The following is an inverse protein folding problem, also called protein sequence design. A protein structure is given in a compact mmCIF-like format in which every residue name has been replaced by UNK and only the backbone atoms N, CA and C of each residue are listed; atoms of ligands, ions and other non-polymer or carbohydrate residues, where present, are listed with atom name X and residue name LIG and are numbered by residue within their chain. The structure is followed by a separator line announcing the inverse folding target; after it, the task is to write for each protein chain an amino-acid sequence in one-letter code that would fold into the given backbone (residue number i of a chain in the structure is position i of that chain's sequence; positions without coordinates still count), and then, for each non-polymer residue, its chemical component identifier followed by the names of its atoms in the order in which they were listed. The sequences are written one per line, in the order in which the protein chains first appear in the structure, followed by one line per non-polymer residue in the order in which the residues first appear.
data_IF_798721224061
#
_entry.id   IF_798721224061
#
_cell.length_a   1.000
_cell.length_b   1.000
_cell.length_c   1.000
_cell.angle_alpha   90.00
_cell.angle_beta   90.00
_cell.angle_gamma   90.00
#
_symmetry.space_group_name_H-M   'P 1'
#
loop_
_entity.id
_entity.type
_entity.pdbx_description
1 polymer ?
#
# COMPACT_ATOMS: atom_id res chain seq x y z
N UNK A 1 -86.05 42.97 22.44
CA UNK A 1 -85.80 41.72 21.95
C UNK A 1 -87.10 41.10 21.33
N UNK A 2 -86.91 40.31 20.12
CA UNK A 2 -87.90 39.65 19.06
C UNK A 2 -88.27 38.73 20.08
N UNK A 3 -89.56 38.45 20.93
CA UNK A 3 -90.16 36.96 21.57
C UNK A 3 -90.78 36.16 19.98
N UNK A 4 -89.96 34.81 19.52
CA UNK A 4 -90.04 34.26 19.33
C UNK A 4 -90.33 32.38 20.06
N UNK A 5 -91.62 32.29 19.74
CA UNK A 5 -92.19 31.10 20.68
C UNK A 5 -91.58 29.76 19.93
N UNK A 6 -91.80 29.78 18.72
CA UNK A 6 -91.15 27.97 17.83
C UNK A 6 -89.80 27.76 18.02
N UNK A 7 -88.84 28.90 17.72
CA UNK A 7 -87.57 28.60 17.61
C UNK A 7 -86.34 29.70 18.68
N UNK A 8 -86.17 28.69 19.58
CA UNK A 8 -85.42 29.03 20.73
C UNK A 8 -83.94 29.26 20.31
N UNK A 9 -83.71 30.55 19.56
CA UNK A 9 -81.96 30.74 18.82
C UNK A 9 -81.11 30.91 20.28
N UNK A 10 -81.65 30.45 21.27
CA UNK A 10 -80.36 30.74 22.96
C UNK A 10 -80.03 28.74 22.91
N UNK A 11 -81.24 28.16 23.19
CA UNK A 11 -80.64 27.23 23.05
C UNK A 11 -79.93 26.73 21.51
N UNK A 12 -80.13 27.11 20.72
CA UNK A 12 -79.37 26.59 19.29
C UNK A 12 -77.86 27.15 19.58
N UNK A 13 -77.72 28.19 19.84
CA UNK A 13 -76.29 28.89 19.96
C UNK A 13 -75.76 27.96 20.93
N UNK A 14 -76.53 27.83 22.12
CA UNK A 14 -75.99 27.26 23.53
C UNK A 14 -75.80 25.10 23.08
N UNK A 15 -76.25 24.56 22.43
CA UNK A 15 -76.10 23.31 21.44
C UNK A 15 -75.06 23.71 20.66
N UNK A 16 -74.63 24.29 19.41
CA UNK A 16 -73.39 24.36 18.78
C UNK A 16 -72.30 24.69 19.69
N UNK A 17 -72.26 25.63 20.55
CA UNK A 17 -71.10 25.58 21.42
C UNK A 17 -70.76 24.90 22.42
N UNK A 18 -71.73 24.16 23.12
CA UNK A 18 -71.22 22.57 23.89
C UNK A 18 -70.85 21.30 22.24
N UNK A 19 -71.47 21.60 20.99
CA UNK A 19 -70.71 20.41 20.24
C UNK A 19 -69.29 20.91 20.13
N UNK A 20 -68.99 22.06 19.76
CA UNK A 20 -67.64 22.60 19.86
C UNK A 20 -66.66 22.68 20.78
N UNK A 21 -67.31 22.20 22.41
CA UNK A 21 -66.54 22.33 23.20
C UNK A 21 -66.33 21.00 22.90
N UNK A 22 -67.49 19.55 22.96
CA UNK A 22 -67.19 18.12 22.93
C UNK A 22 -65.89 17.53 22.26
N UNK A 23 -65.88 19.19 21.14
CA UNK A 23 -65.19 18.11 19.76
C UNK A 23 -63.72 18.68 20.32
N UNK A 24 -63.81 19.75 20.78
CA UNK A 24 -62.34 20.48 21.09
C UNK A 24 -61.84 19.54 22.57
N UNK A 25 -62.35 18.97 23.43
CA UNK A 25 -62.35 18.01 24.48
C UNK A 25 -61.59 16.55 24.01
N UNK A 26 -62.61 16.11 22.83
CA UNK A 26 -62.05 15.04 22.00
C UNK A 26 -60.90 15.10 21.64
N UNK A 27 -60.56 16.34 20.84
CA UNK A 27 -59.30 16.63 20.41
C UNK A 27 -58.05 16.36 21.48
N UNK A 28 -58.46 17.15 22.15
CA UNK A 28 -57.34 17.44 23.12
C UNK A 28 -56.84 15.82 24.01
N UNK A 29 -58.31 15.20 23.92
CA UNK A 29 -57.48 13.94 24.79
C UNK A 29 -56.68 12.77 23.74
N UNK A 30 -57.45 12.14 22.34
CA UNK A 30 -56.42 12.14 21.40
C UNK A 30 -54.70 12.15 21.33
N UNK A 31 -54.56 13.83 21.40
CA UNK A 31 -53.01 14.60 21.72
C UNK A 31 -52.40 14.01 22.86
N UNK A 32 -52.96 13.84 23.67
CA UNK A 32 -52.56 13.16 25.35
C UNK A 32 -52.13 11.91 25.37
N UNK A 33 -53.24 11.14 24.61
CA UNK A 33 -53.07 10.03 24.53
C UNK A 33 -52.42 9.28 23.46
N UNK A 34 -52.29 9.86 22.30
CA UNK A 34 -51.00 9.12 21.32
C UNK A 34 -49.32 10.25 21.40
N UNK A 35 -49.65 11.34 22.44
CA UNK A 35 -48.84 12.47 22.22
C UNK A 35 -48.37 12.49 21.70
N UNK A 36 -49.18 12.94 20.41
CA UNK A 36 -49.00 13.44 19.23
C UNK A 36 -49.85 14.85 18.78
N UNK A 37 -49.19 15.73 18.19
CA UNK A 37 -50.37 16.96 17.77
C UNK A 37 -51.27 16.79 16.83
N UNK A 38 -50.45 15.77 15.56
CA UNK A 38 -50.78 15.31 14.52
C UNK A 38 -50.71 14.02 14.49
N UNK A 39 -52.07 13.53 14.64
CA UNK A 39 -52.22 11.80 14.83
C UNK A 39 -52.82 11.17 12.95
N UNK A 40 -53.90 12.03 12.37
CA UNK A 40 -54.13 12.20 11.07
C UNK A 40 -54.04 12.91 10.08
N UNK A 41 -54.23 12.88 8.74
CA UNK A 41 -54.08 13.67 7.76
C UNK A 41 -55.27 14.82 8.17
N UNK A 42 -56.45 14.47 9.20
CA UNK A 42 -57.50 15.19 9.18
C UNK A 42 -56.89 16.44 10.23
N UNK A 43 -55.68 16.13 11.12
CA UNK A 43 -55.43 17.43 11.69
C UNK A 43 -54.44 18.52 11.49
N UNK A 44 -53.37 18.11 10.19
CA UNK A 44 -52.80 18.99 9.42
C UNK A 44 -51.97 17.77 8.46
N UNK A 45 -53.04 17.53 7.21
CA UNK A 45 -52.43 16.94 6.13
C UNK A 45 -51.15 17.26 5.00
N UNK A 46 -50.35 18.83 5.76
CA UNK A 46 -48.83 19.06 5.10
C UNK A 46 -48.31 18.33 6.23
N UNK A 47 -48.60 18.85 7.20
CA UNK A 47 -47.35 18.30 8.56
C UNK A 47 -47.01 16.97 8.67
N UNK A 48 -48.25 16.38 8.23
CA UNK A 48 -48.03 14.86 7.90
C UNK A 48 -47.16 14.09 6.75
N UNK A 49 -47.62 15.06 5.81
CA UNK A 49 -46.44 14.28 4.88
C UNK A 49 -44.97 14.74 4.81
N UNK A 50 -44.59 16.10 6.06
CA UNK A 50 -43.50 16.28 5.87
C UNK A 50 -42.75 15.38 7.15
N UNK A 51 -43.41 14.60 8.25
CA UNK A 51 -43.01 13.85 8.68
C UNK A 51 -42.99 12.69 8.64
N UNK A 52 -43.63 12.48 7.75
CA UNK A 52 -44.01 10.58 7.15
C UNK A 52 -42.29 10.77 5.97
N UNK A 53 -42.06 12.49 5.44
CA UNK A 53 -40.34 11.98 4.73
C UNK A 53 -39.59 12.35 6.02
N UNK A 54 -39.80 12.99 6.56
CA UNK A 54 -38.71 13.37 7.72
C UNK A 54 -38.65 11.39 8.46
N UNK A 55 -39.44 10.94 8.86
CA UNK A 55 -39.55 9.79 9.01
C UNK A 55 -38.96 8.55 8.14
N UNK A 56 -38.88 8.48 7.12
CA UNK A 56 -38.30 7.90 6.14
C UNK A 56 -36.95 8.18 5.59
N UNK A 57 -36.17 9.27 5.90
CA UNK A 57 -35.37 9.83 5.86
C UNK A 57 -34.16 9.12 7.56
N UNK A 58 -35.01 9.56 8.29
CA UNK A 58 -34.55 8.80 9.60
C UNK A 58 -34.37 7.31 9.87
N UNK A 59 -35.07 6.72 8.80
CA UNK A 59 -34.89 5.31 8.74
C UNK A 59 -34.04 4.80 7.83
N UNK A 60 -33.89 5.51 6.68
CA UNK A 60 -32.72 5.52 5.63
C UNK A 60 -31.36 5.74 6.35
N UNK A 61 -31.16 6.96 6.88
CA UNK A 61 -30.22 6.89 7.51
C UNK A 61 -29.78 6.25 8.93
N UNK A 62 -31.09 5.78 9.59
CA UNK A 62 -30.38 4.78 10.91
C UNK A 62 -29.65 3.38 9.85
N UNK A 63 -30.48 2.89 8.89
CA UNK A 63 -30.00 1.93 8.60
C UNK A 63 -28.53 2.49 7.38
N UNK A 64 -28.20 3.14 7.03
CA UNK A 64 -26.74 3.55 6.91
C UNK A 64 -26.18 4.10 7.30
N UNK A 65 -26.09 4.13 8.86
CA UNK A 65 -25.21 3.90 9.79
C UNK A 65 -24.83 2.57 10.18
N UNK A 66 -25.78 1.51 10.32
CA UNK A 66 -25.35 0.25 10.06
C UNK A 66 -24.35 -0.25 9.13
N UNK A 67 -25.00 0.49 7.80
CA UNK A 67 -24.23 -0.34 6.76
C UNK A 67 -22.84 0.07 6.86
N UNK A 68 -22.91 1.71 7.31
CA UNK A 68 -21.21 2.39 7.59
C UNK A 68 -20.71 1.15 8.70
N UNK A 69 -20.71 1.21 9.80
CA UNK A 69 -20.54 -0.08 10.85
C UNK A 69 -19.93 -1.41 10.52
N UNK A 70 -20.48 -1.74 9.31
CA UNK A 70 -20.66 -2.80 8.69
C UNK A 70 -19.14 -2.72 7.97
N UNK A 71 -19.27 -1.45 6.72
CA UNK A 71 -18.11 -1.28 6.25
C UNK A 71 -16.77 -1.58 7.27
N UNK A 72 -16.71 -0.64 8.43
CA UNK A 72 -15.87 -0.65 9.22
C UNK A 72 -15.43 -2.40 10.06
N UNK A 73 -16.42 -3.16 10.26
CA UNK A 73 -15.63 -4.06 10.36
C UNK A 73 -15.87 -5.30 9.57
N UNK A 74 -15.52 -4.73 8.45
CA UNK A 74 -15.15 -5.38 7.29
C UNK A 74 -13.75 -4.82 6.73
N UNK A 75 -13.43 -3.22 7.13
CA UNK A 75 -12.25 -2.86 6.76
C UNK A 75 -10.83 -3.27 8.19
N UNK A 76 -11.42 -4.18 9.36
CA UNK A 76 -10.47 -3.95 10.30
C UNK A 76 -10.92 -5.54 10.37
N UNK A 77 -11.12 -6.62 9.81
CA UNK A 77 -11.00 -7.91 9.36
C UNK A 77 -9.82 -8.08 8.35
N UNK A 78 -10.17 -7.18 7.81
CA UNK A 78 -9.29 -7.23 6.26
C UNK A 78 -7.41 -6.28 7.04
N UNK A 79 -7.46 -5.56 7.52
CA UNK A 79 -6.64 -4.98 8.24
C UNK A 79 -5.76 -6.36 9.59
N UNK A 80 -6.76 -6.76 9.91
CA UNK A 80 -6.36 -7.92 10.85
C UNK A 80 -5.26 -9.00 9.95
N UNK A 81 -5.95 -9.32 8.97
CA UNK A 81 -5.23 -10.26 8.52
C UNK A 81 -3.76 -9.75 7.72
N UNK A 82 -4.30 -8.63 6.82
CA UNK A 82 -2.88 -7.77 6.56
C UNK A 82 -1.60 -7.50 7.45
N UNK A 83 -2.01 -7.18 8.93
CA UNK A 83 -1.06 -7.23 9.72
C UNK A 83 -0.30 -8.18 10.25
N UNK A 84 -1.25 -9.60 9.93
CA UNK A 84 -0.39 -10.42 9.99
C UNK A 84 0.39 -11.33 9.21
N UNK A 85 -0.16 -11.06 7.43
CA UNK A 85 0.80 -10.71 6.62
C UNK A 85 2.32 -9.91 6.18
N UNK A 86 2.02 -8.73 7.12
CA UNK A 86 3.27 -7.48 7.28
C UNK A 86 4.55 -8.75 8.29
N UNK A 87 3.74 -8.91 9.17
CA UNK A 87 4.79 -9.70 10.18
C UNK A 87 5.26 -10.85 9.98
N UNK A 88 4.77 -11.74 9.32
CA UNK A 88 5.30 -12.88 7.97
C UNK A 88 6.13 -12.03 7.27
N UNK A 89 5.77 -11.20 6.33
CA UNK A 89 7.20 -10.29 5.42
C UNK A 89 8.41 -10.09 6.37
N UNK A 90 8.26 -9.44 7.18
CA UNK A 90 9.15 -8.70 7.88
C UNK A 90 10.06 -9.82 8.57
N UNK A 91 9.19 -11.05 9.11
CA UNK A 91 10.53 -12.20 9.56
C UNK A 91 10.91 -12.75 8.33
N UNK A 92 10.76 -13.16 7.17
CA UNK A 92 10.74 -13.97 6.27
C UNK A 92 12.17 -12.78 5.25
N UNK A 93 12.23 -11.29 5.59
CA UNK A 93 12.64 -10.00 5.40
C UNK A 93 14.40 -10.77 6.14
N UNK A 94 14.77 -10.23 7.71
CA UNK A 94 14.98 -11.05 8.69
C UNK A 94 15.96 -12.74 8.14
N UNK A 95 15.29 -13.05 7.94
CA UNK A 95 15.76 -14.80 7.48
C UNK A 95 17.06 -14.68 6.00
N UNK A 96 16.08 -13.47 5.08
CA UNK A 96 16.80 -13.39 3.91
C UNK A 96 18.19 -12.57 4.62
N UNK A 97 18.14 -11.44 5.08
CA UNK A 97 19.21 -10.91 5.64
C UNK A 97 20.20 -11.85 6.11
N UNK A 98 19.76 -12.73 7.07
CA UNK A 98 20.32 -13.55 7.65
C UNK A 98 21.67 -14.45 6.56
N UNK A 99 20.58 -14.85 5.81
CA UNK A 99 21.10 -16.24 4.56
C UNK A 99 21.66 -15.53 3.95
N UNK A 100 21.89 -13.86 3.34
CA UNK A 100 23.23 -13.12 2.63
C UNK A 100 24.09 -13.54 3.22
N UNK A 101 24.34 -13.88 4.58
CA UNK A 101 25.80 -13.41 4.91
C UNK A 101 26.49 -14.95 4.90
N UNK A 102 27.75 -14.37 4.49
CA UNK A 102 28.77 -15.58 3.79
C UNK A 102 29.54 -16.66 5.65
N UNK A 103 29.16 -16.26 6.63
CA UNK A 103 29.37 -17.28 7.75
C UNK A 103 28.21 -18.87 7.40
N UNK A 104 26.70 -18.46 7.06
CA UNK A 104 25.97 -19.54 6.60
C UNK A 104 26.90 -20.48 5.75
N UNK A 105 26.35 -21.88 6.12
CA UNK A 105 26.96 -23.24 5.52
C UNK A 105 25.76 -23.37 4.09
N UNK A 106 25.81 -24.16 3.42
CA UNK A 106 24.99 -24.62 2.61
C UNK A 106 23.81 -25.08 3.37
N UNK A 107 23.95 -26.04 4.09
CA UNK A 107 22.91 -26.66 5.37
C UNK A 107 22.24 -25.58 6.01
N UNK A 108 22.95 -24.44 6.49
CA UNK A 108 22.41 -23.55 7.49
C UNK A 108 21.17 -22.91 6.59
N UNK A 109 21.81 -22.07 5.33
CA UNK A 109 21.10 -21.74 4.48
C UNK A 109 19.59 -23.08 4.01
N UNK A 110 19.71 -23.99 3.85
CA UNK A 110 18.70 -24.87 3.52
C UNK A 110 17.60 -25.07 4.99
N UNK A 111 18.05 -25.09 5.79
CA UNK A 111 17.03 -24.52 7.35
C UNK A 111 16.68 -23.36 7.55
N UNK A 112 17.47 -22.16 6.71
CA UNK A 112 16.76 -21.16 6.83
C UNK A 112 15.32 -20.79 5.94
N UNK A 113 15.97 -21.53 4.41
CA UNK A 113 15.08 -21.49 3.44
C UNK A 113 13.41 -22.70 4.18
N UNK A 114 13.75 -23.60 4.65
CA UNK A 114 12.29 -24.31 5.20
C UNK A 114 11.35 -23.31 5.69
N UNK A 115 11.99 -22.74 6.97
CA UNK A 115 11.09 -21.10 7.76
C UNK A 115 10.87 -20.65 6.52
N UNK A 116 11.23 -19.74 5.93
CA UNK A 116 10.83 -19.26 4.41
C UNK A 116 9.94 -19.47 4.04
N UNK A 117 9.80 -20.90 3.04
CA UNK A 117 8.87 -21.62 3.27
C UNK A 117 7.58 -22.10 3.84
N UNK A 118 7.43 -21.85 4.74
CA UNK A 118 6.55 -22.36 5.88
C UNK A 118 5.97 -20.84 6.29
N UNK A 119 6.87 -19.51 6.30
CA UNK A 119 6.11 -18.43 6.24
C UNK A 119 5.67 -18.44 5.06
N UNK A 120 5.91 -18.18 3.90
CA UNK A 120 5.37 -18.10 2.62
C UNK A 120 3.98 -18.83 2.34
N UNK A 121 3.82 -20.19 3.13
CA UNK A 121 2.66 -21.00 2.67
C UNK A 121 1.41 -20.13 3.41
N UNK A 122 1.66 -19.52 5.03
CA UNK A 122 1.23 -19.37 5.75
C UNK A 122 0.48 -17.35 5.47
N UNK A 123 1.45 -16.83 4.64
CA UNK A 123 0.99 -15.61 4.47
C UNK A 123 0.19 -15.91 3.34
N UNK A 124 0.15 -17.20 2.08
CA UNK A 124 -0.71 -17.53 1.54
C UNK A 124 -2.21 -17.76 1.90
N UNK A 125 -2.02 -18.84 3.37
CA UNK A 125 -3.17 -19.22 3.80
C UNK A 125 -4.03 -18.01 4.36
N UNK A 126 -3.12 -16.77 4.74
CA UNK A 126 -4.15 -16.07 5.42
C UNK A 126 -4.88 -14.99 4.15
N UNK A 127 -4.12 -15.05 3.45
CA UNK A 127 -4.72 -13.97 2.10
C UNK A 127 -6.13 -14.98 1.98
N UNK A 128 -5.93 -16.21 1.91
CA UNK A 128 -7.14 -17.23 0.92
C UNK A 128 -8.10 -17.23 2.30
N UNK A 129 -7.71 -17.13 3.50
CA UNK A 129 -8.76 -17.62 4.42
C UNK A 129 -9.13 -16.95 5.28
N UNK A 130 -8.75 -15.22 5.52
CA UNK A 130 -9.11 -14.33 6.02
C UNK A 130 -10.39 -13.60 5.22
N UNK A 131 -11.62 -13.71 5.88
CA UNK A 131 -13.15 -13.66 5.46
C UNK A 131 -13.85 -12.90 6.16
N UNK A 132 -15.02 -12.20 5.49
CA UNK A 132 -15.81 -11.06 6.22
C UNK A 132 -17.34 -11.99 5.28
N UNK A 133 -18.37 -12.32 6.02
CA UNK A 133 -19.73 -13.15 5.73
C UNK A 133 -19.39 -14.22 4.90
N UNK A 134 -18.36 -14.94 5.00
CA UNK A 134 -17.95 -16.01 3.97
C UNK A 134 -16.98 -15.59 2.07
N UNK A 135 -17.14 -14.51 2.49
CA UNK A 135 -16.19 -13.85 0.86
C UNK A 135 -14.59 -13.42 1.81
N UNK A 136 -13.91 -14.07 0.77
CA UNK A 136 -12.09 -13.41 0.91
C UNK A 136 -11.87 -12.30 0.77
N UNK A 137 -11.38 -11.21 1.67
CA UNK A 137 -11.16 -10.09 1.23
C UNK A 137 -9.86 -9.39 1.18
N UNK A 138 -8.71 -10.46 1.16
CA UNK A 138 -7.35 -10.65 1.20
C UNK A 138 -7.08 -11.18 -0.80
N UNK A 139 -7.31 -11.78 -0.82
CA UNK A 139 -6.76 -13.00 -2.33
C UNK A 139 -7.68 -12.15 -3.71
N UNK A 140 -7.97 -10.43 -3.38
CA UNK A 140 -8.90 -10.08 -4.59
C UNK A 140 -9.94 -10.65 -5.54
N UNK A 141 -10.40 -11.29 -4.56
CA UNK A 141 -11.70 -12.18 -5.76
C UNK A 141 -12.86 -11.15 -5.40
N UNK A 142 -13.19 -10.07 -4.12
CA UNK A 142 -14.16 -9.54 -3.38
C UNK A 142 -14.28 -8.15 -4.25
N UNK A 143 -13.00 -7.99 -5.38
CA UNK A 143 -13.05 -6.85 -6.05
C UNK A 143 -13.52 -5.30 -5.24
N UNK A 144 -14.40 -4.68 -5.39
CA UNK A 144 -14.54 -3.22 -4.87
C UNK A 144 -16.31 -3.82 -4.24
N UNK A 145 -16.17 -3.48 -2.68
CA UNK A 145 -17.27 -3.22 -1.81
C UNK A 145 -17.78 -2.37 -2.14
N UNK A 146 -19.22 -1.83 -1.99
CA UNK A 146 -20.19 -0.50 -2.23
C UNK A 146 -21.13 -0.26 -0.34
N UNK A 147 -20.90 0.57 -0.13
CA UNK A 147 -21.34 0.57 1.06
C UNK A 147 -22.78 1.75 1.19
N UNK A 148 -23.83 1.47 1.26
CA UNK A 148 -25.02 2.96 1.11
C UNK A 148 -24.45 3.11 2.74
N UNK A 149 -24.35 4.76 2.37
CA UNK A 149 -23.92 5.17 3.67
C UNK A 149 -24.49 6.97 3.56
N UNK A 150 -25.92 6.49 3.04
CA UNK A 150 -26.91 7.81 3.40
C UNK A 150 -28.23 7.33 2.89
N UNK A 151 -29.13 8.11 2.56
CA UNK A 151 -30.57 7.82 2.80
C UNK A 151 -30.92 7.34 1.07
N UNK A 152 -30.23 8.70 0.46
CA UNK A 152 -30.59 8.63 -1.21
C UNK A 152 -29.85 7.81 -1.65
N UNK A 153 -30.00 7.20 -3.25
CA UNK A 153 -29.38 6.45 -4.05
C UNK A 153 -28.06 7.41 -4.17
N UNK A 154 -26.80 6.43 -4.49
CA UNK A 154 -25.81 6.86 -5.25
C UNK A 154 -24.52 7.62 -3.82
N UNK A 155 -25.45 7.49 -2.36
CA UNK A 155 -24.94 7.88 -1.15
C UNK A 155 -23.73 6.84 -0.99
N UNK A 156 -22.37 6.88 -1.57
CA UNK A 156 -21.77 5.64 -1.05
C UNK A 156 -20.30 5.56 -0.72
N UNK A 157 -20.07 4.47 0.12
CA UNK A 157 -18.56 4.53 0.07
C UNK A 157 -18.05 3.33 -0.39
N UNK A 158 -17.15 2.98 -1.36
CA UNK A 158 -16.57 1.94 -2.03
C UNK A 158 -15.02 1.83 -0.95
N UNK A 159 -15.06 0.74 -1.04
CA UNK A 159 -13.73 -0.18 -0.43
C UNK A 159 -13.13 -1.04 -1.65
N UNK A 160 -11.97 -0.81 -1.97
CA UNK A 160 -11.50 -1.55 -3.27
C UNK A 160 -10.63 -2.56 -2.11
N UNK A 161 -11.21 -4.08 -2.79
CA UNK A 161 -10.29 -5.18 -1.82
C UNK A 161 -9.83 -5.88 -3.41
N UNK A 162 -9.43 -5.24 -4.44
CA UNK A 162 -9.32 -6.28 -5.29
C UNK A 162 -7.18 -6.53 -5.63
N UNK A 163 -6.71 -6.05 -4.47
CA UNK A 163 -5.27 -6.42 -4.27
C UNK A 163 -5.24 -7.78 -3.43
N UNK A 164 -4.30 -8.81 -4.46
CA UNK A 164 -4.00 -10.37 -3.78
C UNK A 164 -3.28 -10.36 -2.83
N UNK A 165 -2.97 -10.42 -1.59
CA UNK A 165 -2.05 -10.37 -0.82
C UNK A 165 -1.34 -12.02 -0.93
N UNK A 166 -1.70 -12.77 -1.43
CA UNK A 166 -1.26 -14.21 -1.47
C UNK A 166 0.27 -13.84 -2.04
N UNK A 167 1.45 -14.88 -1.66
CA UNK A 167 2.44 -15.09 -2.26
C UNK A 167 2.97 -14.82 -3.17
N UNK A 168 1.54 -15.74 -3.86
CA UNK A 168 1.75 -16.16 -5.84
C UNK A 168 1.15 -14.51 -6.35
N UNK A 169 0.71 -13.60 -5.59
CA UNK A 169 0.82 -12.53 -6.16
C UNK A 169 1.14 -10.80 -5.67
N UNK A 170 2.28 -11.15 -5.22
CA UNK A 170 3.08 -9.77 -4.33
C UNK A 170 4.85 -10.61 -4.41
N UNK A 171 5.19 -9.09 -4.50
CA UNK A 171 6.77 -9.42 -4.42
C UNK A 171 7.32 -9.54 -5.81
N UNK A 172 6.85 -8.96 -6.49
CA UNK A 172 7.13 -9.08 -7.92
C UNK A 172 7.88 -7.77 -8.00
N UNK A 173 9.35 -7.96 -8.62
CA UNK A 173 10.68 -7.12 -9.31
C UNK A 173 10.20 -7.01 -10.24
N UNK A 174 11.27 -5.71 -10.93
CA UNK A 174 11.82 -5.91 -12.06
C UNK A 174 13.53 -6.44 -12.22
N UNK A 175 13.46 -7.23 -12.93
CA UNK A 175 14.98 -7.58 -12.84
C UNK A 175 15.80 -7.89 -14.59
N UNK A 176 16.85 -7.09 -13.92
CA UNK A 176 17.71 -7.62 -14.96
C UNK A 176 19.16 -8.21 -15.17
N UNK A 177 19.21 -9.24 -15.68
CA UNK A 177 20.30 -10.41 -15.58
C UNK A 177 21.23 -10.18 -16.73
N UNK A 178 22.59 -9.65 -16.29
CA UNK A 178 23.76 -9.63 -17.53
C UNK A 178 23.06 -11.15 -18.15
N UNK A 179 23.66 -11.12 -19.72
CA UNK A 179 24.01 -11.83 -20.45
C UNK A 179 25.10 -12.95 -20.34
N UNK A 180 25.61 -12.25 -19.94
CA UNK A 180 27.17 -12.59 -19.67
C UNK A 180 28.30 -12.62 -18.74
N UNK A 181 29.02 -12.89 -18.22
CA UNK A 181 29.56 -12.19 -16.97
C UNK A 181 30.22 -11.28 -17.47
N UNK A 182 30.31 -10.02 -16.55
CA UNK A 182 31.00 -9.00 -17.22
C UNK A 182 32.67 -9.12 -17.20
N UNK A 183 32.83 -8.86 -18.46
CA UNK A 183 34.48 -8.64 -18.25
C UNK A 183 34.95 -7.81 -17.68
N UNK A 184 35.30 -8.04 -16.72
CA UNK A 184 36.37 -7.18 -16.05
C UNK A 184 37.57 -7.88 -16.34
N UNK A 185 38.78 -7.37 -16.94
CA UNK A 185 40.24 -8.33 -17.17
C UNK A 185 40.58 -8.59 -15.80
N UNK A 186 41.05 -9.94 -15.17
CA UNK A 186 41.71 -9.68 -14.42
C UNK A 186 42.72 -11.38 -14.46
N UNK A 187 43.70 -10.65 -14.55
CA UNK A 187 44.78 -12.28 -14.51
C UNK A 187 45.07 -12.85 -12.82
N UNK A 188 44.40 -14.16 -12.56
CA UNK A 188 44.96 -14.79 -11.34
C UNK A 188 46.23 -16.06 -11.59
N UNK A 189 46.69 -15.85 -10.58
CA UNK A 189 47.84 -16.31 -10.28
C UNK A 189 48.05 -17.57 -9.28
N UNK A 190 48.22 -19.01 -9.89
CA UNK A 190 48.13 -19.81 -8.61
C UNK A 190 48.60 -21.00 -9.54
N UNK A 191 48.76 -22.37 -8.99
CA UNK A 191 49.70 -23.21 -9.18
C UNK A 191 49.42 -23.96 -10.08
N UNK A 192 48.49 -23.73 -11.36
CA UNK A 192 48.85 -23.81 -12.65
C UNK A 192 48.63 -22.53 -13.42
N UNK A 193 49.19 -21.35 -13.04
CA UNK A 193 49.36 -20.13 -14.02
C UNK A 193 50.25 -19.15 -13.02
N UNK A 194 51.78 -19.43 -13.25
CA UNK A 194 52.73 -18.88 -12.15
C UNK A 194 53.44 -18.02 -13.23
N UNK A 195 54.07 -16.98 -12.44
CA UNK A 195 54.92 -15.96 -13.04
C UNK A 195 56.18 -16.29 -11.79
N UNK A 196 57.35 -16.02 -12.45
CA UNK A 196 58.80 -15.95 -11.26
C UNK A 196 59.68 -15.44 -12.26
N UNK A 197 60.75 -14.50 -10.79
CA UNK A 197 61.49 -13.45 -11.19
C UNK A 197 62.94 -14.64 -10.64
N UNK A 198 63.90 -14.66 -11.72
CA UNK A 198 65.09 -15.57 -10.92
C UNK A 198 64.64 -16.82 -9.66
N UNK A 199 63.72 -17.55 -10.48
CA UNK A 199 63.60 -18.69 -9.57
C UNK A 199 62.55 -18.13 -8.37
N UNK A 200 61.99 -16.92 -8.20
CA UNK A 200 61.22 -16.52 -6.91
C UNK A 200 59.64 -16.39 -7.86
N UNK A 201 59.26 -17.36 -7.15
CA UNK A 201 57.30 -16.87 -7.59
C UNK A 201 56.93 -15.40 -7.40
N UNK A 202 56.22 -15.01 -8.32
CA UNK A 202 55.37 -13.84 -8.09
C UNK A 202 54.10 -14.93 -6.82
N UNK A 203 53.89 -13.48 -6.45
CA UNK A 203 52.92 -14.29 -5.19
C UNK A 203 51.54 -14.84 -5.94
N UNK A 204 50.95 -15.37 -5.88
CA UNK A 204 49.29 -16.17 -5.49
C UNK A 204 47.98 -15.01 -5.59
N UNK A 205 47.51 -15.18 -6.53
CA UNK A 205 46.60 -13.51 -6.11
C UNK A 205 45.95 -13.75 -7.73
N UNK A 206 44.62 -12.88 -7.68
CA UNK A 206 44.12 -12.19 -8.43
C UNK A 206 44.29 -11.05 -9.12
N UNK A 207 44.79 -10.21 -9.97
CA UNK A 207 45.79 -9.14 -10.27
C UNK A 207 44.64 -8.13 -11.11
N UNK A 208 44.05 -6.91 -11.11
CA UNK A 208 42.96 -6.72 -11.68
C UNK A 208 43.05 -4.92 -12.47
N UNK A 209 44.85 -4.79 -12.71
CA UNK A 209 45.66 -4.19 -13.13
C UNK A 209 46.86 -4.31 -13.76
N UNK A 210 47.28 -3.88 -14.61
CA UNK A 210 48.26 -3.74 -15.07
C UNK A 210 49.42 -3.74 -14.07
N UNK A 211 49.49 -2.39 -13.21
CA UNK A 211 50.09 -1.70 -12.55
C UNK A 211 50.34 -2.70 -10.67
N UNK A 212 48.92 -3.56 -10.74
CA UNK A 212 49.14 -3.99 -9.12
C UNK A 212 49.96 -5.53 -9.75
N UNK A 213 49.90 -6.54 -11.19
CA UNK A 213 50.55 -7.24 -11.35
C UNK A 213 52.02 -6.75 -11.71
N UNK A 214 52.70 -5.90 -12.49
CA UNK A 214 53.75 -4.91 -11.96
C UNK A 214 54.29 -4.96 -11.07
N UNK A 215 53.31 -4.30 -10.23
CA UNK A 215 54.09 -4.07 -8.45
C UNK A 215 54.19 -5.83 -7.76
N UNK A 216 53.48 -6.91 -7.93
CA UNK A 216 53.70 -8.28 -7.88
C UNK A 216 54.87 -8.92 -8.29
N UNK A 217 54.84 -8.22 -9.81
CA UNK A 217 56.35 -9.12 -10.39
C UNK A 217 57.50 -8.19 -9.64
N UNK A 218 57.85 -6.55 -9.34
CA UNK A 218 58.81 -6.02 -8.58
C UNK A 218 58.93 -6.46 -7.49
N UNK A 219 58.02 -6.71 -6.38
CA UNK A 219 57.95 -7.55 -5.42
C UNK A 219 58.79 -9.07 -5.25
N UNK A 220 58.61 -10.01 -6.47
CA UNK A 220 59.32 -11.46 -6.58
C UNK A 220 60.92 -10.80 -6.98
N UNK A 221 61.20 -9.99 -8.02
CA UNK A 221 62.49 -9.64 -8.32
C UNK A 221 62.88 -8.82 -7.20
N UNK A 222 62.83 -8.04 -6.45
CA UNK A 222 63.39 -7.25 -5.61
C UNK A 222 63.76 -5.96 -5.43
N UNK A 223 63.51 -5.57 -6.66
CA UNK A 223 63.80 -4.67 -8.02
C UNK A 223 62.41 -4.27 -8.78
N UNK A 224 62.86 -3.15 -9.60
CA UNK A 224 61.40 -2.27 -10.18
C UNK A 224 61.59 -2.84 -12.01
N UNK A 225 61.65 -3.82 -12.03
CA UNK A 225 61.58 -4.05 -13.43
C UNK A 225 60.73 -4.48 -14.22
N UNK A 226 59.15 -3.78 -13.62
CA UNK A 226 58.17 -4.12 -14.37
C UNK A 226 57.36 -2.75 -13.83
N UNK A 227 56.57 -2.24 -14.93
CA UNK A 227 56.04 -0.98 -14.47
C UNK A 227 54.45 -0.53 -16.10
N UNK A 228 53.48 -0.41 -15.55
CA UNK A 228 52.57 -0.75 -16.18
C UNK A 228 52.82 0.58 -17.26
N UNK A 229 52.09 0.84 -18.75
CA UNK A 229 52.47 1.32 -19.72
C UNK A 229 51.12 1.96 -19.87
N UNK A 230 50.63 3.64 -19.62
CA UNK A 230 50.05 4.03 -20.06
C UNK A 230 49.20 4.69 -20.97
N UNK A 231 49.83 4.73 -22.24
CA UNK A 231 49.64 4.34 -23.15
C UNK A 231 48.73 3.15 -23.79
N UNK A 232 49.69 1.86 -23.91
CA UNK A 232 49.20 0.79 -24.32
C UNK A 232 48.62 -0.18 -23.60
N UNK A 233 48.32 -0.37 -22.14
CA UNK A 233 47.91 -0.46 -21.29
C UNK A 233 48.70 -2.43 -20.84
N UNK A 234 49.80 -2.22 -21.13
CA UNK A 234 51.00 -3.86 -21.57
C UNK A 234 51.64 -3.22 -20.07
N UNK A 235 52.67 -4.32 -19.54
CA UNK A 235 53.48 -4.22 -18.86
C UNK A 235 55.16 -4.02 -19.58
N UNK A 236 55.54 -3.10 -19.06
CA UNK A 236 56.66 -2.70 -19.54
C UNK A 236 57.62 -2.99 -18.38
N UNK A 237 58.49 -4.11 -19.03
CA UNK A 237 59.81 -4.77 -18.24
C UNK A 237 61.42 -3.72 -18.76
N UNK A 238 61.96 -3.60 -17.92
CA UNK A 238 63.09 -3.27 -17.35
C UNK A 238 64.21 -3.95 -16.82
N UNK A 239 64.39 -4.99 -17.79
CA UNK A 239 65.68 -6.25 -16.75
C UNK A 239 66.99 -5.78 -16.52
N UNK A 240 67.95 -5.26 -15.17
CA UNK A 240 68.69 -5.05 -15.26
C UNK A 240 69.65 -5.42 -14.58
N UNK A 241 69.03 -6.96 -13.67
CA UNK A 241 69.64 -7.61 -13.20
C UNK A 241 70.65 -9.51 -13.35
N UNK A 242 69.85 -9.40 -14.90
CA UNK A 242 70.21 -10.39 -15.51
C UNK A 242 68.96 -11.53 -14.57
N UNK A 243 68.02 -11.71 -13.77
CA UNK A 243 67.04 -12.13 -13.51
C UNK A 243 66.05 -12.61 -14.36
N UNK A 244 66.16 -14.24 -14.83
CA UNK A 244 64.98 -14.52 -16.26
C UNK A 244 63.91 -14.58 -15.41
N UNK A 245 62.80 -13.98 -16.24
CA UNK A 245 61.41 -13.80 -16.14
C UNK A 245 60.56 -14.67 -16.21
N UNK A 246 60.55 -15.92 -15.62
CA UNK A 246 59.83 -16.95 -16.70
C UNK A 246 58.37 -16.54 -16.44
N UNK A 247 57.55 -17.55 -17.36
CA UNK A 247 55.48 -17.58 -17.18
C UNK A 247 55.71 -18.82 -17.34
N UNK A 248 54.95 -20.23 -16.54
CA UNK A 248 54.13 -21.17 -16.70
C UNK A 248 52.57 -21.26 -17.16
N UNK A 249 52.30 -21.07 -18.55
CA UNK A 249 51.06 -21.31 -18.53
C UNK A 249 50.29 -21.95 -19.23
N UNK A 250 49.21 -22.55 -18.62
CA UNK A 250 48.04 -23.70 -19.20
C UNK A 250 47.15 -23.13 -19.49
N UNK A 251 46.59 -21.32 -18.99
CA UNK A 251 45.32 -20.92 -19.36
C UNK A 251 45.52 -19.31 -19.38
N UNK A 252 46.87 -18.61 -19.49
CA UNK A 252 46.93 -16.84 -19.83
C UNK A 252 46.78 -16.90 -21.27
N UNK A 253 45.94 -17.28 -21.94
CA UNK A 253 45.91 -16.71 -23.33
C UNK A 253 45.72 -15.27 -23.45
N UNK A 254 47.06 -15.02 -24.14
CA UNK A 254 47.63 -13.78 -24.24
C UNK A 254 48.62 -12.85 -23.49
N UNK A 255 48.80 -13.27 -22.44
CA UNK A 255 49.58 -12.81 -21.64
C UNK A 255 51.38 -13.28 -21.78
N UNK A 256 52.10 -12.82 -22.86
CA UNK A 256 53.67 -12.96 -22.56
C UNK A 256 54.27 -12.22 -22.63
N UNK A 257 55.32 -12.56 -22.00
CA UNK A 257 56.44 -11.90 -21.57
C UNK A 257 57.33 -11.94 -22.68
N UNK A 258 58.23 -10.64 -23.28
CA UNK A 258 59.12 -10.76 -24.33
C UNK A 258 59.96 -11.79 -24.06
N UNK A 259 60.48 -12.73 -25.11
CA UNK A 259 60.98 -13.96 -25.16
C UNK A 259 62.99 -13.09 -25.13
N UNK A 260 63.30 -11.98 -25.74
CA UNK A 260 64.56 -11.15 -25.40
C UNK A 260 64.40 -10.95 -23.58
N UNK A 261 63.79 -11.00 -22.91
CA UNK A 261 63.89 -11.13 -21.76
C UNK A 261 63.75 -12.43 -20.55
N UNK A 262 63.27 -13.47 -21.21
CA UNK A 262 63.64 -14.50 -20.64
C UNK A 262 64.96 -14.89 -20.08
N UNK A 263 66.06 -14.69 -20.52
CA UNK A 263 67.18 -14.77 -20.11
C UNK A 263 68.37 -14.06 -20.01
N UNK A 264 68.17 -12.83 -20.27
CA UNK A 264 69.14 -11.77 -20.65
C UNK A 264 68.66 -10.18 -19.74
N UNK A 265 69.59 -9.44 -19.95
CA UNK A 265 69.09 -7.97 -19.67
C UNK A 265 68.65 -7.10 -20.83
N UNK A 266 67.82 -6.83 -20.36
CA UNK A 266 66.60 -5.84 -21.63
C UNK A 266 65.93 -5.05 -21.16
N UNK A 267 65.04 -4.19 -21.94
CA UNK A 267 63.62 -3.68 -21.97
C UNK A 267 62.25 -4.44 -23.10
N UNK A 268 61.60 -4.55 -22.42
CA UNK A 268 60.26 -4.78 -23.57
C UNK A 268 59.00 -5.21 -23.09
N UNK A 269 58.28 -4.72 -23.75
CA UNK A 269 56.55 -4.23 -23.22
C UNK A 269 56.18 -6.37 -23.18
N UNK A 270 54.85 -6.29 -22.66
CA UNK A 270 54.17 -7.55 -22.45
C UNK A 270 53.22 -7.47 -23.51
N UNK A 271 52.14 -8.40 -24.50
CA UNK A 271 51.36 -8.59 -24.90
C UNK A 271 50.21 -9.25 -24.22
N UNK A 272 48.93 -8.90 -24.75
CA UNK A 272 47.41 -8.92 -23.77
C UNK A 272 47.12 -8.50 -22.72
N UNK A 273 48.08 -8.46 -22.07
CA UNK A 273 47.91 -7.80 -20.87
C UNK A 273 46.73 -6.77 -20.43
N UNK A 274 47.21 -5.87 -21.44
CA UNK A 274 45.71 -4.96 -22.27
C UNK A 274 44.52 -5.00 -21.72
N UNK A 275 44.55 -7.25 -22.86
CA UNK A 275 43.33 -7.53 -23.00
C UNK A 275 42.90 -8.08 -21.66
N UNK A 276 43.88 -8.74 -20.94
CA UNK A 276 43.51 -9.32 -19.67
C UNK A 276 43.28 -8.45 -18.72
N UNK A 277 43.55 -7.39 -18.59
CA UNK A 277 43.50 -6.67 -17.67
C UNK A 277 42.67 -5.00 -17.86
N UNK A 278 42.02 -4.80 -18.36
CA UNK A 278 41.09 -3.93 -18.47
C UNK A 278 40.02 -3.97 -17.63
N UNK A 279 40.49 -2.75 -16.69
CA UNK A 279 38.86 -2.23 -15.82
C UNK A 279 37.97 -1.72 -16.84
N UNK A 280 36.58 -1.44 -16.04
CA UNK A 280 35.64 -0.45 -16.36
C UNK A 280 35.44 0.43 -15.89
N UNK A 281 35.92 1.66 -16.68
CA UNK A 281 36.08 2.59 -16.89
C UNK A 281 34.49 3.62 -17.38
N UNK A 282 34.07 3.94 -16.62
CA UNK A 282 32.45 4.26 -17.09
C UNK A 282 32.31 6.53 -16.87
N UNK A 283 32.31 6.80 -17.84
CA UNK A 283 31.97 8.56 -17.90
C UNK A 283 30.45 8.72 -17.55
N UNK A 284 30.34 10.15 -18.30
CA UNK A 284 28.88 10.21 -17.85
C UNK A 284 28.00 9.67 -19.28
N UNK A 285 27.10 9.54 -18.67
CA UNK A 285 26.04 8.56 -19.57
C UNK A 285 26.64 6.93 -20.15
N UNK A 286 27.69 6.85 -19.65
CA UNK A 286 27.90 4.95 -20.32
C UNK A 286 27.40 4.08 -19.55
N UNK A 287 26.79 4.57 -18.26
CA UNK A 287 25.62 4.02 -18.18
C UNK A 287 24.75 4.32 -17.15
N UNK A 288 23.38 4.35 -17.48
CA UNK A 288 22.29 5.34 -16.87
C UNK A 288 21.21 4.23 -16.05
N UNK A 289 20.78 4.46 -14.94
CA UNK A 289 19.53 4.22 -14.54
C UNK A 289 18.66 4.92 -14.26
N UNK A 290 17.42 4.46 -14.57
CA UNK A 290 16.35 5.26 -14.24
C UNK A 290 15.25 4.42 -13.94
N UNK A 291 14.72 4.67 -12.57
CA UNK A 291 13.79 3.89 -12.08
C UNK A 291 12.30 5.00 -12.69
N UNK A 292 11.50 3.79 -12.44
CA UNK A 292 10.13 4.53 -12.71
C UNK A 292 9.43 5.56 -11.82
N UNK A 293 9.00 6.66 -12.37
CA UNK A 293 8.68 7.76 -11.60
C UNK A 293 9.85 8.94 -11.55
N UNK A 294 10.83 8.49 -11.41
CA UNK A 294 11.61 9.68 -11.42
C UNK A 294 12.08 10.04 -12.90
N UNK A 295 12.57 11.57 -13.24
CA UNK A 295 12.47 12.21 -13.56
C UNK A 295 13.94 12.27 -14.92
N UNK A 296 14.79 11.76 -13.85
CA UNK A 296 15.95 12.05 -14.00
C UNK A 296 16.94 10.62 -14.37
N UNK A 297 17.79 10.50 -15.54
CA UNK A 297 18.38 8.89 -15.49
C UNK A 297 20.01 9.57 -14.81
N UNK A 298 19.80 8.14 -13.67
CA UNK A 298 21.08 8.71 -12.72
C UNK A 298 22.52 7.40 -13.42
N UNK A 299 22.94 8.61 -13.57
CA UNK A 299 24.71 8.33 -14.53
C UNK A 299 25.33 7.56 -13.22
N UNK A 300 26.23 6.18 -14.21
CA UNK A 300 27.08 5.78 -13.09
C UNK A 300 28.79 5.97 -13.64
N UNK A 301 29.29 6.37 -12.93
CA UNK A 301 30.83 7.07 -13.62
C UNK A 301 31.63 6.32 -12.37
N UNK A 302 32.75 5.98 -13.22
CA UNK A 302 33.71 5.49 -11.94
C UNK A 302 34.74 4.81 -12.84
N UNK A 303 35.58 4.09 -12.22
CA UNK A 303 36.84 3.35 -13.05
C UNK A 303 36.81 1.58 -11.79
N UNK A 304 36.02 0.65 -12.49
CA UNK A 304 35.31 -0.40 -11.75
C UNK A 304 36.89 -1.39 -12.16
N UNK A 305 36.99 -2.25 -11.40
CA UNK A 305 38.01 -3.53 -11.30
C UNK A 305 37.56 -4.76 -11.21
N UNK A 306 36.50 -4.56 -10.51
CA UNK A 306 35.83 -6.12 -10.50
C UNK A 306 34.33 -5.87 -10.66
N UNK A 307 33.18 -6.77 -10.65
CA UNK A 307 32.07 -6.81 -10.86
C UNK A 307 31.35 -5.99 -9.62
N UNK A 308 31.99 -6.73 -8.75
CA UNK A 308 31.01 -6.21 -6.85
C UNK A 308 31.47 -4.84 -7.08
N UNK A 309 32.83 -4.27 -7.41
CA UNK A 309 32.82 -3.06 -6.62
C UNK A 309 31.49 -2.28 -8.16
N UNK A 310 31.39 -2.41 -9.14
CA UNK A 310 30.16 -1.90 -10.18
C UNK A 310 28.74 -2.04 -9.35
N UNK A 311 28.65 -3.12 -8.75
CA UNK A 311 27.41 -3.62 -7.92
C UNK A 311 27.05 -2.68 -6.89
N UNK A 312 27.92 -2.37 -6.42
CA UNK A 312 28.27 -1.91 -4.79
C UNK A 312 28.34 -0.13 -5.69
N UNK A 313 28.91 0.33 -6.58
CA UNK A 313 28.73 1.68 -7.11
C UNK A 313 27.09 1.82 -7.54
N UNK A 314 26.85 0.37 -8.31
CA UNK A 314 24.94 1.08 -8.51
C UNK A 314 24.07 0.67 -7.16
N UNK A 315 24.25 -0.23 -6.48
CA UNK A 315 23.59 0.23 -4.89
C UNK A 315 23.52 1.46 -4.41
N UNK A 316 24.44 2.22 -4.35
CA UNK A 316 24.86 3.05 -3.46
C UNK A 316 24.90 4.19 -4.36
N UNK A 317 24.35 4.42 -5.79
CA UNK A 317 23.92 5.47 -6.27
C UNK A 317 22.99 6.39 -6.38
N UNK A 318 21.63 5.90 -5.81
CA UNK A 318 20.69 6.24 -5.11
C UNK A 318 19.40 6.30 -6.07
N UNK A 319 19.78 5.57 -7.31
CA UNK A 319 19.23 5.24 -8.79
C UNK A 319 17.66 4.48 -8.52
N UNK A 320 17.38 3.71 -7.29
CA UNK A 320 16.33 2.92 -6.94
C UNK A 320 16.13 1.51 -7.39
N UNK A 321 17.92 1.49 -7.81
CA UNK A 321 17.99 0.13 -8.43
C UNK A 321 19.26 -0.46 -7.59
N UNK A 322 18.97 -1.54 -6.97
CA UNK A 322 19.95 -2.35 -6.39
C UNK A 322 20.41 -3.40 -7.59
N UNK A 323 22.25 -3.52 -6.89
CA UNK A 323 22.37 -4.46 -7.83
C UNK A 323 23.81 -5.63 -7.38
N UNK A 324 23.71 -7.07 -7.35
CA UNK A 324 24.13 -8.06 -7.00
C UNK A 324 24.98 -8.71 -7.93
N UNK A 325 26.55 -9.82 -7.67
CA UNK A 325 27.06 -10.38 -8.59
C UNK A 325 26.72 -11.83 -7.83
N UNK A 326 26.15 -12.89 -9.13
CA UNK A 326 25.78 -14.13 -9.11
C UNK A 326 27.15 -15.00 -8.82
N UNK A 327 26.35 -15.95 -8.80
CA UNK A 327 27.95 -17.21 -8.21
C UNK A 327 28.39 -17.32 -9.82
N UNK A 328 28.04 -17.54 -10.86
CA UNK A 328 28.30 -16.95 -12.44
C UNK A 328 29.14 -15.61 -12.69
N UNK A 329 29.59 -14.64 -11.54
CA UNK A 329 30.17 -13.94 -12.07
C UNK A 329 29.40 -12.73 -12.95
N UNK A 330 28.02 -13.15 -13.09
CA UNK A 330 26.86 -12.06 -14.09
C UNK A 330 25.91 -10.69 -12.45
N UNK A 331 26.23 -9.61 -13.47
CA UNK A 331 25.69 -8.97 -13.00
C UNK A 331 24.27 -9.08 -12.30
N UNK A 332 23.47 -9.00 -11.42
CA UNK A 332 21.76 -8.65 -11.25
C UNK A 332 21.62 -7.46 -11.23
N UNK A 333 20.31 -6.81 -11.79
CA UNK A 333 20.15 -5.37 -11.12
C UNK A 333 18.24 -5.40 -10.80
N UNK A 334 18.08 -5.58 -9.56
CA UNK A 334 16.77 -5.79 -9.04
C UNK A 334 15.82 -4.55 -8.85
N UNK A 335 15.29 -3.96 -8.99
CA UNK A 335 13.96 -2.78 -8.37
C UNK A 335 12.88 -3.32 -7.87
N UNK A 336 12.09 -2.66 -7.13
CA UNK A 336 10.75 -2.73 -6.45
C UNK A 336 9.89 -2.33 -7.84
N UNK A 337 10.37 -1.21 -8.37
CA UNK A 337 9.46 -0.41 -9.46
C UNK A 337 9.94 -0.98 -11.14
N UNK A 338 9.45 -0.75 -11.83
CA UNK A 338 10.35 -0.72 -13.15
C UNK A 338 11.19 0.26 -13.53
N UNK A 339 12.18 -0.46 -14.28
CA UNK A 339 13.44 0.64 -14.49
C UNK A 339 13.93 0.63 -15.77
N UNK A 340 14.43 1.43 -16.49
CA UNK A 340 15.61 1.39 -17.52
C UNK A 340 16.87 1.39 -17.18
N UNK A 341 17.46 0.45 -18.35
CA UNK A 341 19.04 0.88 -18.89
C UNK A 341 19.37 1.04 -19.58
N UNK A 342 19.86 2.39 -19.78
CA UNK A 342 20.80 3.27 -20.90
C UNK A 342 21.93 3.15 -21.28
N UNK A 343 22.68 3.83 -22.20
CA UNK A 343 23.81 4.51 -21.73
C UNK A 343 24.40 3.77 -23.12
N UNK A 344 25.87 3.85 -23.70
CA UNK A 344 26.74 3.61 -24.39
C UNK A 344 26.72 1.90 -24.50
N UNK A 345 26.29 1.41 -26.34
CA UNK A 345 26.02 0.37 -26.15
C UNK A 345 27.51 -0.70 -26.21
N UNK A 346 28.84 -0.06 -26.45
CA UNK A 346 29.89 -0.67 -26.19
C UNK A 346 30.08 -0.73 -24.71
N UNK A 347 29.64 0.20 -23.63
CA UNK A 347 30.08 -0.16 -21.98
C UNK A 347 29.00 -1.23 -21.95
N UNK A 348 27.81 -1.50 -22.22
CA UNK A 348 26.76 -1.75 -21.56
C UNK A 348 27.08 -3.53 -22.21
N UNK A 349 27.59 -3.99 -23.46
CA UNK A 349 28.21 -4.82 -24.01
C UNK A 349 29.20 -5.56 -23.08
N UNK A 350 30.09 -4.30 -22.52
CA UNK A 350 31.20 -4.71 -21.59
C UNK A 350 30.58 -5.59 -19.86
N UNK A 351 29.88 -4.79 -19.54
CA UNK A 351 29.04 -5.29 -18.50
C UNK A 351 28.08 -6.13 -18.36
N UNK A 352 27.40 -6.55 -19.74
CA UNK A 352 27.27 -7.55 -20.31
C UNK A 352 25.29 -7.64 -20.53
N UNK A 353 24.80 -6.36 -20.24
CA UNK A 353 23.43 -5.89 -19.49
C UNK A 353 23.44 -5.20 -20.73
N UNK A 354 21.75 -5.48 -21.11
CA UNK A 354 21.22 -5.22 -22.34
C UNK A 354 20.04 -3.28 -22.10
N UNK A 355 20.83 -2.84 -23.03
CA UNK A 355 19.70 -1.51 -23.11
C UNK A 355 18.09 -1.75 -22.85
N UNK A 356 17.44 -0.91 -22.36
CA UNK A 356 15.78 -1.12 -22.12
C UNK A 356 15.64 -0.91 -21.29
N UNK A 357 13.94 -1.69 -21.21
CA UNK A 357 13.01 -1.52 -19.86
C UNK A 357 13.21 -2.94 -19.19
N UNK A 358 12.56 -2.88 -17.69
CA UNK A 358 12.73 -3.78 -17.17
C UNK A 358 11.21 -3.59 -16.22
N UNK A 359 10.43 -4.76 -16.40
CA UNK A 359 9.36 -4.55 -15.94
C UNK A 359 9.11 -5.40 -14.76
N UNK A 360 8.62 -4.76 -13.53
CA UNK A 360 7.76 -5.68 -12.67
C UNK A 360 7.68 -6.56 -13.29
N UNK A 361 8.15 -8.04 -12.58
CA UNK A 361 7.28 -9.35 -12.44
C UNK A 361 7.65 -10.40 -11.75
N UNK A 362 7.29 -11.55 -11.87
CA UNK A 362 7.11 -12.51 -10.65
C UNK A 362 6.57 -12.48 -9.59
N UNK A 363 6.80 -12.98 -8.68
CA UNK A 363 5.82 -12.92 -6.69
C UNK A 363 7.18 -13.94 -6.19
N UNK A 364 6.55 -13.80 -5.02
CA UNK A 364 7.30 -14.51 -3.95
C UNK A 364 6.64 -16.24 -3.87
N UNK A 365 6.23 -16.90 -4.88
CA UNK A 365 5.91 -18.40 -4.86
C UNK A 365 7.09 -19.17 -5.44
N UNK A 366 7.84 -18.69 -5.82
CA UNK A 366 9.15 -19.40 -6.11
C UNK A 366 9.96 -18.67 -5.40
N UNK A 367 10.63 -18.05 -4.51
CA UNK A 367 11.26 -17.28 -4.02
C UNK A 367 11.88 -18.45 -2.53
N UNK A 368 13.41 -17.75 -2.61
CA UNK A 368 13.68 -18.70 -1.96
C UNK A 368 15.36 -18.07 -1.51
N UNK A 369 15.99 -18.81 -0.30
CA UNK A 369 17.29 -18.72 0.30
C UNK A 369 18.00 -19.56 0.52
N UNK A 370 18.31 -20.49 -0.58
CA UNK A 370 19.01 -21.51 -0.88
C UNK A 370 21.16 -21.07 -0.67
N UNK A 371 20.65 -20.20 -1.67
CA UNK A 371 21.95 -18.90 -1.68
C UNK A 371 22.02 -17.99 -1.77
N UNK A 372 23.41 -17.09 -1.55
CA UNK A 372 23.45 -15.82 -1.30
C UNK A 372 22.67 -14.95 -2.39
N UNK A 373 23.23 -15.41 -3.71
CA UNK A 373 22.33 -15.13 -4.92
C UNK A 373 20.89 -15.00 -4.76
N UNK A 374 19.92 -16.23 -4.44
CA UNK A 374 18.56 -16.10 -4.42
C UNK A 374 18.22 -15.23 -2.89
N UNK A 375 19.21 -15.03 -1.81
CA UNK A 375 18.57 -14.52 -0.38
C UNK A 375 18.64 -13.13 -0.94
N UNK A 376 19.54 -12.62 -1.53
CA UNK A 376 19.57 -10.64 -2.10
C UNK A 376 18.58 -10.76 -2.57
N UNK A 377 18.17 -11.54 -4.02
CA UNK A 377 16.98 -11.07 -4.50
C UNK A 377 15.80 -11.24 -3.65
N UNK A 378 15.77 -12.16 -2.53
CA UNK A 378 14.17 -12.23 -1.90
C UNK A 378 14.14 -10.98 -1.08
N UNK A 379 15.39 -10.47 -0.72
CA UNK A 379 15.06 -9.40 0.15
C UNK A 379 14.66 -8.02 -0.33
N UNK A 380 14.75 -7.98 -2.03
CA UNK A 380 14.65 -7.03 -2.98
C UNK A 380 12.80 -7.34 -3.14
N UNK A 381 12.09 -8.48 -3.27
CA UNK A 381 10.85 -8.92 -3.46
C UNK A 381 10.13 -9.31 -2.07
N UNK A 382 10.77 -9.08 -1.32
CA UNK A 382 10.18 -9.16 0.02
C UNK A 382 9.70 -7.58 0.64
N UNK A 383 10.95 -6.59 0.23
CA UNK A 383 10.53 -4.95 0.65
C UNK A 383 9.55 -4.61 -0.18
N UNK A 384 9.74 -5.07 -1.69
CA UNK A 384 8.37 -4.85 -2.72
C UNK A 384 6.87 -5.42 -2.26
N UNK A 385 6.64 -6.50 -1.56
CA UNK A 385 5.98 -7.04 -1.24
C UNK A 385 5.09 -6.00 0.27
N UNK A 386 6.27 -6.23 1.47
CA UNK A 386 5.82 -4.84 2.67
C UNK A 386 5.43 -3.43 1.72
N UNK A 387 5.97 -3.21 0.45
CA UNK A 387 5.77 -1.77 0.18
C UNK A 387 4.22 -1.89 -0.25
N UNK A 388 3.69 -2.86 -1.29
CA UNK A 388 2.49 -3.56 -1.50
C UNK A 388 1.20 -3.33 -0.30
N UNK A 389 1.91 -4.46 0.78
CA UNK A 389 1.20 -4.08 2.03
C UNK A 389 0.90 -2.96 2.79
N UNK A 390 1.54 -1.74 2.79
CA UNK A 390 1.79 -0.95 3.05
C UNK A 390 0.86 0.05 2.92
N UNK A 391 0.97 0.36 1.56
CA UNK A 391 -0.31 1.04 1.00
C UNK A 391 -1.47 0.09 0.59
N UNK A 392 -2.09 -0.68 0.62
CA UNK A 392 -2.97 -0.98 1.20
C UNK A 392 -3.57 -0.97 2.38
N UNK A 393 -2.79 -1.22 3.63
CA UNK A 393 -2.82 -0.72 4.92
C UNK A 393 -3.32 0.66 4.79
N UNK A 394 -2.64 1.59 4.12
CA UNK A 394 -2.81 2.95 4.22
C UNK A 394 -3.97 3.55 3.71
N UNK A 395 -4.78 2.88 2.36
CA UNK A 395 -5.78 3.16 1.72
C UNK A 395 -6.83 2.12 2.83
N UNK A 396 -7.37 1.42 3.79
CA UNK A 396 -7.88 0.42 4.31
C UNK A 396 -8.17 1.50 5.91
N UNK A 397 -6.94 2.22 6.08
CA UNK A 397 -7.43 2.82 7.34
C UNK A 397 -7.85 4.09 6.80
N UNK A 398 -7.41 5.25 5.68
CA UNK A 398 -8.01 6.50 4.78
C UNK A 398 -9.62 6.10 4.88
N UNK A 399 -10.07 4.66 4.84
CA UNK A 399 -11.14 4.24 4.20
C UNK A 399 -12.06 4.07 5.41
N UNK A 400 -11.32 3.77 6.72
CA UNK A 400 -11.84 3.29 8.38
C UNK A 400 -12.26 4.88 8.53
N UNK A 401 -11.20 5.78 8.51
CA UNK A 401 -11.47 7.49 8.70
C UNK A 401 -12.89 7.66 8.37
N UNK A 402 -13.06 7.69 6.78
CA UNK A 402 -14.04 8.22 6.11
C UNK A 402 -15.40 7.91 6.72
N UNK A 403 -15.21 6.60 6.75
CA UNK A 403 -16.61 5.77 7.58
C UNK A 403 -17.13 6.02 9.24
N UNK A 404 -15.87 6.38 10.07
CA UNK A 404 -15.70 6.83 11.20
C UNK A 404 -16.90 8.56 10.79
N UNK A 405 -16.14 9.48 9.76
CA UNK A 405 -16.79 10.71 9.60
C UNK A 405 -18.29 10.85 8.91
N UNK A 406 -18.47 9.68 8.39
CA UNK A 406 -19.69 9.37 8.09
C UNK A 406 -20.92 8.93 9.21
N UNK A 407 -19.94 7.70 9.71
CA UNK A 407 -21.13 7.60 10.85
C UNK A 407 -21.49 8.97 12.09
N UNK A 408 -20.14 9.51 12.12
CA UNK A 408 -20.58 10.62 13.33
C UNK A 408 -21.65 11.92 12.45
N UNK A 409 -21.49 11.98 11.16
CA UNK A 409 -22.18 12.94 10.06
C UNK A 409 -24.18 12.81 10.43
N UNK A 410 -23.53 11.11 10.18
CA UNK A 410 -25.02 10.49 9.70
C UNK A 410 -25.92 10.66 10.72
N UNK A 411 -25.39 10.46 12.29
CA UNK A 411 -25.78 10.04 13.67
C UNK A 411 -26.33 11.97 13.89
N UNK A 412 -25.41 13.10 13.66
CA UNK A 412 -25.54 14.82 13.54
C UNK A 412 -27.04 14.85 13.08
N UNK A 413 -27.34 14.33 12.00
CA UNK A 413 -28.23 14.59 10.75
C UNK A 413 -29.81 13.98 11.11
N UNK A 414 -29.43 12.39 12.07
CA UNK A 414 -30.54 11.90 12.33
C UNK A 414 -31.01 12.31 13.79
N UNK A 415 -30.41 13.14 14.39
CA UNK A 415 -30.62 14.23 15.60
C UNK A 415 -31.65 14.85 15.05
N UNK A 416 -30.97 15.90 14.24
CA UNK A 416 -31.68 16.84 13.77
C UNK A 416 -32.47 16.76 13.31
N UNK A 417 -32.67 15.56 12.35
CA UNK A 417 -34.31 15.36 11.68
C UNK A 417 -35.43 14.65 12.85
N UNK A 418 -34.94 14.15 13.63
CA UNK A 418 -35.82 13.43 15.03
C UNK A 418 -36.42 14.74 15.89
N UNK A 419 -35.39 15.90 16.35
CA UNK A 419 -35.86 17.60 16.80
C UNK A 419 -36.21 17.68 15.61
N UNK A 420 -36.64 18.46 14.92
CA UNK A 420 -37.39 18.37 13.51
C UNK A 420 -38.68 18.06 13.29
N UNK A 421 -38.84 16.29 13.63
CA UNK A 421 -39.51 15.88 13.72
C UNK A 421 -40.78 15.93 15.36
N UNK A 422 -40.00 15.72 15.92
CA UNK A 422 -40.73 16.01 17.14
C UNK A 422 -41.51 17.27 17.17
N UNK A 423 -40.49 18.73 16.71
CA UNK A 423 -41.31 20.11 16.74
C UNK A 423 -42.39 19.75 15.58
N UNK A 424 -42.85 19.16 14.93
CA UNK A 424 -43.73 19.01 13.73
C UNK A 424 -44.77 17.84 14.53
N UNK A 425 -44.62 17.16 15.05
CA UNK A 425 -45.76 15.79 14.94
C UNK A 425 -45.58 15.77 16.69
N UNK A 426 -45.04 16.21 17.63
CA UNK A 426 -45.07 15.78 19.12
C UNK A 426 -46.29 17.01 20.06
N UNK A 427 -46.69 16.90 20.35
CA UNK A 427 -47.89 17.52 21.61
C UNK A 427 -47.33 18.17 22.66
N UNK A 428 -47.68 19.39 23.30
CA UNK A 428 -46.57 20.03 23.99
C UNK A 428 -47.77 19.89 25.02
N UNK A 429 -47.75 18.84 26.07
CA UNK A 429 -48.61 18.36 27.37
C UNK A 429 -48.88 19.13 28.42
N UNK A 430 -48.33 20.08 28.23
CA UNK A 430 -48.44 21.43 29.41
C UNK A 430 -49.61 21.97 28.28
N UNK A 431 -49.39 22.50 27.50
CA UNK A 431 -51.09 23.52 26.49
C UNK A 431 -51.65 22.39 26.53
N UNK A 432 -51.90 21.36 25.98
CA UNK A 432 -52.59 20.57 25.94
C UNK A 432 -54.11 20.16 27.40
N UNK A 433 -52.84 20.10 28.35
CA UNK A 433 -53.65 19.59 29.30
C UNK A 433 -54.21 20.67 29.61
N UNK A 434 -54.07 22.24 29.88
CA UNK A 434 -55.02 23.49 29.74
C UNK A 434 -55.93 23.51 29.00
N UNK A 435 -55.62 22.95 27.74
CA UNK A 435 -56.94 23.15 26.41
C UNK A 435 -58.33 22.14 26.98
N UNK A 436 -57.87 21.60 27.07
CA UNK A 436 -58.33 19.96 27.84
C UNK A 436 -58.84 20.23 29.09
N UNK A 437 -58.38 20.89 30.19
CA UNK A 437 -59.10 21.38 31.39
C UNK A 437 -59.88 22.87 30.60
N UNK A 438 -59.35 23.54 30.46
CA UNK A 438 -60.63 24.30 29.50
C UNK A 438 -61.88 23.82 29.14
N UNK A 439 -61.40 22.97 27.84
CA UNK A 439 -62.84 22.29 27.18
C UNK A 439 -63.93 21.67 28.18
N UNK A 440 -63.00 21.11 29.16
CA UNK A 440 -64.00 20.24 30.52
C UNK A 440 -64.85 21.48 31.02
N UNK A 441 -64.64 22.69 31.38
CA UNK A 441 -65.36 23.65 32.06
C UNK A 441 -66.23 24.02 31.19
N UNK A 442 -65.36 24.38 29.85
CA UNK A 442 -66.44 24.74 28.94
C UNK A 442 -67.96 24.01 28.04
N UNK A 443 -67.79 22.71 28.84
CA UNK A 443 -68.64 21.69 28.17
C UNK A 443 -70.02 21.67 29.89
N UNK A 444 -69.11 22.08 31.01
CA UNK A 444 -69.67 21.60 31.89
C UNK A 444 -70.62 23.30 31.99
N UNK A 445 -70.49 24.23 32.04
CA UNK A 445 -70.68 25.52 32.05
C UNK A 445 -71.72 25.76 30.18
N UNK A 446 -71.24 25.03 29.71
CA UNK A 446 -72.30 24.73 27.98
C UNK A 446 -73.40 23.69 28.51
N UNK A 447 -73.37 22.86 29.09
CA UNK A 447 -74.97 21.89 29.95
C UNK A 447 -75.76 22.94 30.50
N UNK A 448 -74.88 23.45 31.47
CA UNK A 448 -75.53 24.45 32.58
C UNK A 448 -76.37 25.76 32.02
N UNK A 449 -76.24 26.39 30.76
CA UNK A 449 -76.88 27.44 29.97
C UNK A 449 -77.63 26.95 29.09
N UNK A 450 -77.50 25.78 28.60
CA UNK A 450 -78.32 24.86 27.52
C UNK A 450 -79.44 24.46 28.73
N UNK A 451 -79.35 24.14 29.95
CA UNK A 451 -80.13 23.58 30.55
C UNK A 451 -81.35 25.10 30.91
N UNK A 452 -80.76 26.03 31.75
CA UNK A 452 -81.25 27.69 31.36
C UNK A 452 -81.84 28.25 30.32
N UNK A 453 -81.10 28.06 29.01
CA UNK A 453 -81.58 28.69 27.95
C UNK A 453 -83.00 27.49 27.60
N UNK A 454 -83.22 26.65 27.79
CA UNK A 454 -84.35 25.61 27.74
C UNK A 454 -85.87 26.11 28.54
N UNK A 455 -85.12 27.18 29.67
CA UNK A 455 -86.38 27.59 30.56
C UNK A 455 -86.77 28.33 30.13
N UNK A 456 -86.32 29.45 29.41
CA UNK A 456 -86.85 30.73 29.23
C UNK A 456 -88.09 30.63 28.31
N UNK A 457 -88.09 29.76 27.21
CA UNK A 457 -89.57 29.93 26.97
C UNK A 457 -90.39 29.19 27.30
N UNK A 458 -90.42 28.64 28.23
CA UNK A 458 -91.59 28.19 29.70
C UNK A 458 -91.79 29.31 30.49
N UNK A 459 -90.83 30.36 31.15
CA UNK A 459 -91.33 31.55 31.28
C UNK A 459 -92.33 32.60 30.90
N UNK A 460 -91.72 32.32 30.00
CA UNK A 460 -92.89 33.04 28.59
C UNK A 460 -93.79 32.93 28.42
N UNK A 461 -94.20 31.18 28.26
CA UNK A 461 -95.54 30.53 28.36
C UNK A 461 -96.79 30.92 29.41
N UNK A 462 -95.95 30.91 30.70
CA UNK A 462 -96.49 31.35 31.96
C UNK A 462 -96.77 32.75 32.56
N UNK A 463 -96.58 33.73 31.14
CA UNK A 463 -96.83 35.04 31.07
C UNK A 463 -97.90 35.37 30.06
N UNK A 464 -98.61 34.16 29.13
CA UNK A 464 -99.40 34.03 28.29
C UNK A 464 -100.61 33.34 28.64
N UNK A 465 -100.41 32.78 30.09
CA UNK A 465 -101.93 32.16 30.54
C UNK A 465 -101.55 33.15 31.87
#
# INVERSE_FOLDING_TARGET
MSSVINTNIFSTIAQRNLSTSQSSLQTSITRLSSGLRINSAADDAAGLAITDRMTSQINGLTQAQRNANDGISLVQTAAGGLSSISDNLQRIRTLAVQATNATNSASDRAAIDQEVQQRLSEITRTAQQTQFNGLSVLNGTMGTANFQVGANAGQSISVSLSQNMGAGSIGGVALATATTAAKFGSITLDAANSISVGGTAVANGTYNTAADLAAAINTAAGTNIAAANATTGEIDFTNTTAAAINMTTTGLTGVTVPATLAATTGTGSSTGVKTALSPLTLTGNDLTLQAAGSATATSITGTFKTVGELADAISASGSGVTAFVDSTGKLNLVSSQNFTVGGTAAKLTQIGVAAGSSAVSGSLSTANALTVDSATKLVAQIDAAIGTADSFNATLGAIQNRFQSAVSNLSATTQNLTSARSGVQDTDYAAETANMTRSQILQQAGISMLSQANQLPQQVLKLLQ
#
